data_IF_413275112484
#
_entry.id   IF_413275112484
#
_cell.length_a   1.000
_cell.length_b   1.000
_cell.length_c   1.000
_cell.angle_alpha   90.00
_cell.angle_beta   90.00
_cell.angle_gamma   90.00
#
_symmetry.space_group_name_H-M   'P 1'
#
loop_
_entity.id
_entity.type
_entity.pdbx_description
1 polymer ?
#
# COMPACT_ATOMS: atom_id res chain seq x y z
N UNK A 1 -29.96 18.06 -41.30
CA UNK A 1 -28.81 17.19 -40.81
C UNK A 1 -28.46 18.08 -40.11
N UNK A 2 -28.50 17.21 -38.37
CA UNK A 2 -27.68 15.61 -38.00
C UNK A 2 -25.99 16.35 -37.47
N UNK A 3 -25.72 16.62 -36.46
CA UNK A 3 -26.28 15.86 -35.05
C UNK A 3 -25.17 16.81 -34.07
N UNK A 4 -25.84 16.84 -32.97
CA UNK A 4 -25.33 17.19 -31.40
C UNK A 4 -24.19 15.64 -31.50
N UNK A 5 -23.46 15.42 -29.96
CA UNK A 5 -23.17 14.62 -29.27
C UNK A 5 -23.10 15.14 -28.15
N UNK A 6 -23.88 15.47 -27.40
CA UNK A 6 -23.67 14.32 -26.03
C UNK A 6 -22.37 14.69 -25.19
N UNK A 7 -21.99 15.59 -24.08
CA UNK A 7 -21.30 15.19 -23.27
C UNK A 7 -21.61 13.78 -22.26
N UNK A 8 -20.92 12.95 -22.73
CA UNK A 8 -21.18 11.61 -21.95
C UNK A 8 -20.20 12.02 -20.40
N UNK A 9 -21.06 11.70 -19.46
CA UNK A 9 -20.51 11.79 -18.20
C UNK A 9 -19.88 10.32 -18.19
N UNK A 10 -18.40 10.11 -18.65
CA UNK A 10 -17.88 8.78 -18.03
C UNK A 10 -17.94 8.61 -16.62
N UNK A 11 -19.06 8.02 -15.80
CA UNK A 11 -18.93 6.70 -14.88
C UNK A 11 -17.29 6.59 -14.51
N UNK A 12 -16.63 6.99 -14.25
CA UNK A 12 -15.25 5.56 -13.70
C UNK A 12 -15.82 5.00 -13.08
N UNK A 13 -16.17 3.87 -13.67
CA UNK A 13 -16.14 2.33 -12.96
C UNK A 13 -15.01 2.02 -12.07
N UNK A 14 -15.65 2.15 -11.12
CA UNK A 14 -15.00 1.58 -9.24
C UNK A 14 -15.15 0.18 -9.78
N UNK A 15 -14.86 -0.51 -10.30
CA UNK A 15 -14.25 -1.67 -10.08
C UNK A 15 -14.19 -2.29 -8.53
N UNK A 16 -14.69 -3.15 -8.37
CA UNK A 16 -15.08 -3.94 -7.12
C UNK A 16 -13.55 -4.80 -7.22
N UNK A 17 -12.70 -3.61 -6.71
CA UNK A 17 -11.13 -4.32 -6.48
C UNK A 17 -11.28 -5.01 -5.24
N UNK A 18 -12.13 -6.84 -5.70
CA UNK A 18 -12.50 -7.70 -4.32
C UNK A 18 -11.53 -7.47 -3.45
N UNK A 19 -11.76 -7.08 -2.20
CA UNK A 19 -11.16 -6.51 -1.00
C UNK A 19 -10.25 -7.64 -0.36
N UNK A 20 -9.39 -8.28 -1.52
CA UNK A 20 -8.73 -9.33 -0.65
C UNK A 20 -8.44 -9.85 1.11
N UNK A 21 -9.26 -10.62 1.17
CA UNK A 21 -8.91 -10.71 2.37
C UNK A 21 -7.51 -10.72 3.15
N UNK A 22 -7.71 -9.64 4.21
CA UNK A 22 -6.30 -9.39 4.49
C UNK A 22 -5.80 -10.32 5.52
N UNK A 23 -4.74 -11.02 5.01
CA UNK A 23 -4.13 -11.92 5.42
C UNK A 23 -2.81 -11.34 5.88
N UNK A 24 -2.13 -12.49 6.83
CA UNK A 24 -0.25 -12.48 6.94
C UNK A 24 0.54 -12.19 5.47
N UNK A 25 -0.14 -12.79 4.32
CA UNK A 25 0.57 -12.97 3.19
C UNK A 25 0.16 -11.73 2.20
N UNK A 26 -0.76 -10.96 2.62
CA UNK A 26 -1.00 -10.02 2.10
C UNK A 26 -0.23 -8.96 2.58
N UNK A 27 0.04 -8.91 3.92
CA UNK A 27 0.67 -8.10 4.89
C UNK A 27 1.88 -8.09 4.29
N UNK A 28 2.63 -9.39 4.05
CA UNK A 28 4.12 -9.72 3.66
C UNK A 28 4.39 -8.84 2.31
N UNK A 29 3.42 -9.13 1.32
CA UNK A 29 3.60 -8.99 0.00
C UNK A 29 3.22 -7.21 0.30
N UNK A 30 2.82 -6.48 0.82
CA UNK A 30 2.88 -5.26 0.74
C UNK A 30 4.43 -4.81 1.37
N UNK A 31 4.47 -5.23 1.97
CA UNK A 31 6.25 -4.87 2.66
C UNK A 31 6.90 -4.83 1.34
N UNK A 32 6.79 -5.78 0.75
CA UNK A 32 7.30 -5.72 -0.56
C UNK A 32 7.35 -4.96 -1.84
N UNK A 33 6.01 -4.57 -2.02
CA UNK A 33 5.58 -3.79 -3.00
C UNK A 33 6.54 -2.58 -3.62
N UNK A 34 6.25 -2.19 -4.88
CA UNK A 34 6.84 -0.68 -5.18
C UNK A 34 5.56 -0.04 -5.59
N UNK A 35 5.62 1.32 -5.23
CA UNK A 35 4.51 2.22 -5.39
C UNK A 35 5.17 3.16 -6.51
N UNK A 36 4.26 3.81 -7.27
CA UNK A 36 5.14 5.37 -8.23
C UNK A 36 5.47 6.49 -8.10
N UNK A 37 4.75 6.85 -6.71
CA UNK A 37 4.66 7.83 -5.77
C UNK A 37 5.02 7.49 -4.53
N UNK A 38 5.37 8.84 -3.49
CA UNK A 38 5.67 8.74 -2.22
C UNK A 38 4.06 8.64 -1.57
N UNK A 39 2.90 9.40 -2.50
CA UNK A 39 1.75 9.55 -1.54
C UNK A 39 0.89 8.01 -1.47
N UNK A 40 1.20 7.32 -2.81
CA UNK A 40 0.72 5.87 -3.17
C UNK A 40 1.62 5.05 -1.70
N UNK A 41 2.51 5.14 -1.80
CA UNK A 41 3.14 4.37 -0.50
C UNK A 41 2.72 4.68 0.74
N UNK A 42 2.69 5.91 0.74
CA UNK A 42 2.08 6.88 2.47
C UNK A 42 0.35 5.83 2.47
N UNK A 43 0.01 6.31 1.92
CA UNK A 43 -1.27 5.73 1.47
C UNK A 43 -1.72 4.12 1.87
N UNK A 44 -0.67 3.62 1.09
CA UNK A 44 -0.60 2.32 1.40
C UNK A 44 -0.18 1.85 2.68
N UNK A 45 0.99 2.21 3.18
CA UNK A 45 1.34 2.12 4.53
C UNK A 45 0.33 2.29 5.86
N UNK A 46 -0.68 3.63 5.56
CA UNK A 46 -1.62 3.92 6.47
C UNK A 46 -3.10 2.90 6.81
N UNK A 47 -2.89 2.44 5.55
CA UNK A 47 -4.50 1.92 5.21
C UNK A 47 -3.99 0.59 5.95
N UNK A 48 -2.51 0.12 5.65
CA UNK A 48 -1.95 -1.13 6.65
C UNK A 48 -2.42 -1.53 7.77
N UNK A 49 -1.46 -0.04 8.94
CA UNK A 49 -1.82 -0.14 10.16
C UNK A 49 -2.91 0.32 10.54
N UNK A 50 -4.34 0.54 9.69
CA UNK A 50 -5.30 0.76 9.92
C UNK A 50 -6.24 -0.82 10.17
N UNK A 51 -5.72 -1.53 9.02
CA UNK A 51 -6.53 -2.84 8.93
C UNK A 51 -5.43 -3.34 10.38
N UNK A 52 -4.50 -3.46 10.67
CA UNK A 52 -3.60 -4.49 11.68
C UNK A 52 -4.55 -3.96 13.11
N UNK A 53 -4.82 -2.35 13.32
CA UNK A 53 -5.27 -1.87 14.12
C UNK A 53 -6.57 -2.56 14.32
N UNK A 54 -7.73 -2.87 13.58
CA UNK A 54 -9.16 -3.32 13.47
C UNK A 54 -8.75 -4.99 13.38
N UNK A 55 -8.25 -5.02 12.71
CA UNK A 55 -8.07 -6.77 12.58
C UNK A 55 -6.42 -7.14 12.37
N UNK A 56 -6.20 -7.42 13.59
CA UNK A 56 -4.52 -7.70 13.40
C UNK A 56 -4.51 -9.23 12.98
N UNK A 57 -3.44 -9.28 11.97
CA UNK A 57 -2.83 -10.40 11.61
C UNK A 57 -2.21 -11.51 12.28
N UNK A 58 -2.33 -12.61 12.33
CA UNK A 58 -1.60 -13.67 12.99
C UNK A 58 -0.40 -13.59 12.90
N UNK A 59 0.30 -13.19 13.72
CA UNK A 59 2.23 -13.39 13.79
C UNK A 59 2.53 -14.95 13.08
N UNK A 60 3.51 -14.66 12.21
CA UNK A 60 4.72 -15.39 11.38
C UNK A 60 5.93 -15.38 12.14
N UNK A 61 6.34 -16.36 12.63
CA UNK A 61 7.46 -16.60 13.42
C UNK A 61 8.13 -15.81 14.18
N UNK A 62 6.71 -15.47 15.22
CA UNK A 62 6.97 -14.24 16.19
C UNK A 62 7.05 -12.58 16.00
N UNK A 63 6.58 -13.02 14.70
CA UNK A 63 6.84 -11.14 13.81
C UNK A 63 5.43 -10.44 13.88
N UNK A 64 4.81 -9.34 14.46
CA UNK A 64 4.26 -8.78 14.45
C UNK A 64 3.85 -7.82 13.53
N UNK A 65 2.81 -8.27 12.13
CA UNK A 65 2.82 -7.24 11.14
C UNK A 65 2.51 -5.55 11.81
N UNK A 66 1.32 -5.79 12.94
CA UNK A 66 1.28 -4.43 13.29
C UNK A 66 2.71 -3.61 13.84
N UNK A 67 3.65 -4.21 14.53
CA UNK A 67 4.73 -3.68 15.17
C UNK A 67 5.44 -3.65 14.14
N UNK A 68 5.88 -4.40 12.80
CA UNK A 68 6.13 -4.01 11.54
C UNK A 68 5.71 -2.69 10.73
N UNK A 69 4.35 -2.66 10.44
CA UNK A 69 4.23 -1.32 10.05
C UNK A 69 3.67 0.00 10.40
N UNK A 70 4.22 -0.07 12.21
CA UNK A 70 4.65 1.06 12.92
C UNK A 70 5.57 1.21 13.15
N UNK A 71 7.17 0.58 12.72
CA UNK A 71 7.94 0.88 11.99
C UNK A 71 8.54 1.23 11.08
N UNK A 72 7.43 0.98 9.90
CA UNK A 72 8.19 1.41 8.85
C UNK A 72 7.54 2.59 8.54
N UNK A 73 8.21 3.32 7.03
CA UNK A 73 8.45 4.82 6.86
C UNK A 73 8.19 4.51 5.47
N UNK A 74 7.58 5.14 4.31
CA UNK A 74 8.01 5.44 2.84
C UNK A 74 9.57 5.85 2.50
N UNK A 75 10.19 5.50 1.84
CA UNK A 75 11.62 5.85 1.43
C UNK A 75 11.53 5.27 -0.31
N UNK A 76 12.16 6.13 -0.64
CA UNK A 76 12.62 6.19 -1.87
C UNK A 76 14.05 5.42 -2.52
N UNK A 77 14.39 4.98 -3.74
CA UNK A 77 15.62 4.46 -4.25
C UNK A 77 15.40 4.76 -5.37
N UNK A 78 17.21 5.81 -6.15
CA UNK A 78 16.76 6.20 -7.35
C UNK A 78 17.21 4.78 -8.31
N UNK A 79 16.68 4.40 -9.12
CA UNK A 79 17.29 3.16 -9.77
C UNK A 79 17.44 3.30 -11.24
N UNK A 80 18.42 2.38 -12.11
CA UNK A 80 18.68 3.26 -13.29
C UNK A 80 17.47 3.84 -14.60
N UNK A 81 15.93 2.74 -14.27
CA UNK A 81 15.03 3.24 -14.75
C UNK A 81 13.64 4.23 -13.94
N UNK A 82 13.95 4.67 -13.15
CA UNK A 82 13.41 5.85 -12.42
C UNK A 82 13.34 5.99 -10.68
N UNK A 83 12.78 6.68 -10.01
CA UNK A 83 12.54 6.49 -8.85
C UNK A 83 11.61 5.59 -8.21
N UNK A 84 12.26 4.96 -7.36
CA UNK A 84 10.62 3.86 -7.01
C UNK A 84 10.43 4.01 -5.25
N UNK A 85 9.37 4.29 -4.82
CA UNK A 85 8.95 4.35 -3.76
C UNK A 85 8.79 2.59 -3.20
N UNK A 86 9.19 2.61 -1.76
CA UNK A 86 8.94 1.09 -1.22
C UNK A 86 8.88 1.79 0.44
N UNK A 87 8.43 0.57 1.04
CA UNK A 87 8.05 0.63 2.58
C UNK A 87 9.43 0.07 3.16
N UNK A 88 10.31 0.54 4.26
CA UNK A 88 11.23 0.19 4.77
C UNK A 88 11.45 0.44 6.04
N UNK A 89 11.75 -0.88 6.55
CA UNK A 89 11.75 -0.87 8.24
C UNK A 89 12.92 0.18 8.48
N UNK A 90 12.24 0.84 9.93
CA UNK A 90 13.07 2.26 9.91
C UNK A 90 13.50 1.67 11.87
N UNK A 91 14.25 0.38 11.80
CA UNK A 91 14.71 0.17 13.16
C UNK A 91 15.45 1.10 13.85
N UNK A 92 15.20 1.49 15.07
CA UNK A 92 16.60 2.23 15.62
C UNK A 92 17.75 1.77 15.88
N UNK A 93 19.16 1.63 15.84
CA UNK A 93 20.02 1.21 16.20
C UNK A 93 19.97 1.05 17.35
N UNK A 94 20.60 -0.74 17.75
CA UNK A 94 20.25 -0.89 18.71
C UNK A 94 21.92 -0.70 19.72
N UNK A 95 21.47 0.13 20.86
CA UNK A 95 22.89 0.35 21.63
C UNK A 95 23.70 -0.79 21.88
#
# INVERSE_FOLDING_TARGET
MIALPSLALALAATTPVHAKAWTPHSAAALLDASFPSEQACQTALDSAREHERLTPSKPVHDLSYARLFAQARCGSAVRKTGIVWRIRMHWPRRA
#
